data_IF_812604647850
#
_entry.id   IF_812604647850
#
_cell.length_a   1.000
_cell.length_b   1.000
_cell.length_c   1.000
_cell.angle_alpha   90.00
_cell.angle_beta   90.00
_cell.angle_gamma   90.00
#
_symmetry.space_group_name_H-M   'P 1'
#
loop_
_entity.id
_entity.type
_entity.pdbx_description
1 polymer ?
#
# COMPACT_ATOMS: atom_id res chain seq x y z
N UNK A 1 -8.01 26.79 10.75
CA UNK A 1 -7.69 26.11 10.32
C UNK A 1 -7.48 25.34 9.66
N UNK A 2 -6.84 25.26 9.36
CA UNK A 2 -6.14 24.66 8.75
C UNK A 2 -6.67 24.47 8.02
N UNK A 3 -7.00 23.97 7.49
CA UNK A 3 -7.46 23.50 6.70
C UNK A 3 -6.75 22.83 5.59
N UNK A 4 -5.39 22.97 5.94
CA UNK A 4 -4.69 22.08 4.67
C UNK A 4 -4.57 20.40 5.23
N UNK A 5 -4.99 19.65 4.60
CA UNK A 5 -4.83 18.33 4.77
C UNK A 5 -3.56 17.99 4.41
N UNK A 6 -2.86 17.27 4.93
CA UNK A 6 -1.49 17.03 4.88
C UNK A 6 -1.47 16.01 4.09
N UNK A 7 -0.99 15.31 3.00
CA UNK A 7 -0.66 14.31 2.50
C UNK A 7 0.26 13.18 3.43
N UNK A 8 -0.88 11.88 3.39
CA UNK A 8 -0.88 10.57 4.26
C UNK A 8 0.42 10.21 4.71
N UNK A 9 1.37 10.24 5.68
CA UNK A 9 2.61 9.84 5.11
C UNK A 9 2.90 7.81 4.56
N UNK A 10 3.73 7.61 4.28
CA UNK A 10 3.57 5.79 3.36
C UNK A 10 3.18 5.34 4.38
N UNK A 11 3.62 5.36 6.13
CA UNK A 11 3.40 4.33 6.87
C UNK A 11 1.47 4.38 7.35
N UNK A 12 1.02 5.30 6.99
CA UNK A 12 -0.23 5.21 7.48
C UNK A 12 -0.80 5.33 6.28
N UNK A 13 -0.31 5.16 4.78
CA UNK A 13 -0.94 4.21 3.32
C UNK A 13 -1.25 3.26 3.72
N UNK A 14 0.08 2.77 4.29
CA UNK A 14 0.34 1.35 4.40
C UNK A 14 -0.74 0.81 5.27
N UNK A 15 -1.00 1.47 6.33
CA UNK A 15 -1.87 0.94 7.88
C UNK A 15 -3.07 0.95 6.87
N UNK A 16 -3.69 1.75 6.14
CA UNK A 16 -5.07 2.01 5.68
C UNK A 16 -5.28 0.81 4.81
N UNK A 17 -4.29 0.04 3.91
CA UNK A 17 -3.57 -0.73 3.04
C UNK A 17 -4.48 -1.99 4.19
N UNK A 18 -3.48 -2.06 4.78
CA UNK A 18 -3.68 -3.63 6.40
C UNK A 18 -5.24 -3.79 6.70
N UNK A 19 -6.00 -2.70 7.24
CA UNK A 19 -6.87 -2.14 7.58
C UNK A 19 -8.17 -2.84 6.48
N UNK A 20 -8.13 -2.58 5.38
CA UNK A 20 -9.05 -2.51 4.52
C UNK A 20 -8.57 -3.77 3.65
N UNK A 21 -7.79 -4.58 3.87
CA UNK A 21 -7.44 -6.09 2.69
C UNK A 21 -6.02 -6.97 4.34
N UNK A 22 -6.92 -7.43 5.38
CA UNK A 22 -6.28 -7.90 5.64
C UNK A 22 -5.87 -9.15 5.48
N UNK A 23 -6.00 -9.70 4.16
CA UNK A 23 -5.49 -10.39 3.78
C UNK A 23 -4.08 -10.70 3.14
N UNK A 24 -3.88 -9.46 3.22
CA UNK A 24 -2.56 -8.75 2.54
C UNK A 24 -1.42 -8.16 3.61
N UNK A 25 -0.05 -8.97 3.84
CA UNK A 25 0.83 -8.41 4.24
C UNK A 25 1.45 -7.47 3.59
N UNK A 26 1.39 -5.74 4.13
CA UNK A 26 1.41 -4.61 3.44
C UNK A 26 2.87 -4.13 4.27
N UNK A 27 4.05 -3.64 2.88
CA UNK A 27 5.05 -3.64 4.29
C UNK A 27 5.41 -2.14 2.83
N UNK A 28 6.28 -1.32 3.85
CA UNK A 28 6.70 0.19 2.73
C UNK A 28 8.31 -0.04 2.87
N UNK A 29 8.89 0.07 1.35
CA UNK A 29 10.17 -0.20 1.36
C UNK A 29 10.57 0.89 0.80
N UNK A 30 12.05 1.33 0.81
CA UNK A 30 12.19 2.67 0.20
C UNK A 30 13.32 1.99 -0.83
N UNK A 31 13.49 2.94 -2.36
CA UNK A 31 14.34 2.69 -3.10
C UNK A 31 15.71 3.59 -3.03
N UNK A 32 16.65 3.71 -4.16
CA UNK A 32 17.66 4.18 -4.03
C UNK A 32 17.35 5.60 -3.58
N UNK A 33 16.54 6.46 -4.27
CA UNK A 33 16.10 7.29 -4.63
C UNK A 33 15.27 7.80 -3.01
N UNK A 34 15.38 7.47 -2.10
CA UNK A 34 14.56 7.34 -0.97
C UNK A 34 12.82 7.98 -0.79
N UNK A 35 12.62 7.15 -2.15
CA UNK A 35 10.83 7.15 -2.37
C UNK A 35 10.20 5.53 -1.62
N UNK A 36 9.40 6.53 -1.25
CA UNK A 36 8.57 4.95 -1.10
C UNK A 36 7.77 3.81 -1.64
N UNK A 37 8.06 3.02 -1.88
CA UNK A 37 7.83 1.78 -2.55
C UNK A 37 6.66 0.77 -1.89
N UNK A 38 5.96 0.55 -2.01
CA UNK A 38 4.21 -0.55 -1.47
C UNK A 38 4.55 -1.63 -2.06
N UNK A 39 4.83 -2.69 -1.14
CA UNK A 39 4.59 -4.04 -1.16
C UNK A 39 3.51 -5.31 -0.78
N UNK A 40 2.65 -5.51 -1.25
CA UNK A 40 1.57 -6.46 -0.09
C UNK A 40 1.51 -7.37 -0.83
N UNK A 41 1.67 -8.26 -0.08
CA UNK A 41 1.95 -10.26 -0.56
C UNK A 41 0.89 -10.67 0.59
N UNK A 42 -0.10 -11.46 -0.58
CA UNK A 42 -0.93 -12.45 -0.32
C UNK A 42 -0.66 -13.59 1.01
N UNK A 43 -1.33 -13.35 1.83
CA UNK A 43 -0.70 -13.86 3.18
C UNK A 43 -1.12 -16.01 3.09
N UNK A 44 -2.45 -16.21 2.12
CA UNK A 44 -2.82 -17.49 1.86
C UNK A 44 -2.74 -17.77 0.49
N UNK A 45 -1.60 -16.66 -0.38
CA UNK A 45 -1.28 -16.97 -1.68
C UNK A 45 -2.15 -17.11 -2.99
N UNK A 46 -3.43 -16.35 -2.58
CA UNK A 46 -4.45 -16.00 -3.63
C UNK A 46 -3.63 -14.91 -4.66
N UNK A 47 -4.50 -15.06 -5.00
CA UNK A 47 -4.08 -13.35 -6.75
C UNK A 47 -5.07 -12.47 -6.48
N UNK A 48 -4.33 -11.28 -6.41
CA UNK A 48 -2.64 -11.59 -7.15
C UNK A 48 -1.94 -12.06 -5.10
N UNK A 49 -0.68 -12.44 -5.99
CA UNK A 49 -0.02 -13.04 -4.87
C UNK A 49 0.85 -12.05 -4.42
N UNK A 50 1.72 -11.33 -5.49
CA UNK A 50 2.60 -9.79 -4.71
C UNK A 50 2.35 -9.05 -5.64
N UNK A 51 1.92 -7.81 -5.39
CA UNK A 51 2.03 -6.31 -5.82
C UNK A 51 3.28 -5.26 -5.06
N UNK A 52 4.08 -4.54 -6.06
CA UNK A 52 4.83 -3.71 -5.57
C UNK A 52 4.76 -2.71 -6.88
N UNK A 53 4.55 -1.37 -5.84
CA UNK A 53 4.09 -0.09 -6.97
C UNK A 53 4.95 1.32 -5.77
N UNK A 54 5.16 2.04 -6.60
CA UNK A 54 5.57 3.50 -5.90
C UNK A 54 4.02 4.04 -5.81
N UNK A 55 2.98 3.87 -6.28
CA UNK A 55 1.78 4.27 -6.70
C UNK A 55 0.88 3.48 -5.76
N UNK A 56 0.45 3.93 -4.38
CA UNK A 56 -0.38 3.42 -3.98
C UNK A 56 -1.69 3.17 -4.21
N UNK A 57 -2.18 4.11 -5.25
CA UNK A 57 -3.47 3.96 -5.94
C UNK A 57 -3.72 2.86 -6.38
N UNK A 58 -1.98 2.17 -7.51
CA UNK A 58 -2.44 1.43 -8.29
C UNK A 58 -2.74 -0.08 -7.21
N UNK A 59 -2.23 -0.24 -6.35
CA UNK A 59 -2.38 -1.07 -5.03
C UNK A 59 -3.56 -1.43 -4.92
N UNK A 60 -4.33 -0.28 -4.32
CA UNK A 60 -5.67 -0.20 -4.01
C UNK A 60 -6.78 -0.80 -5.14
N UNK A 61 -6.59 -0.66 -6.81
CA UNK A 61 -7.38 -0.76 -7.71
C UNK A 61 -7.37 -2.04 -7.81
N UNK A 62 -6.01 -2.72 -7.75
CA UNK A 62 -5.65 -4.46 -7.91
C UNK A 62 -6.34 -5.18 -7.19
N UNK A 63 -6.35 -4.65 -5.70
CA UNK A 63 -6.49 -5.15 -4.64
C UNK A 63 -8.02 -5.33 -4.53
N UNK A 64 -8.76 -4.48 -4.87
CA UNK A 64 -10.01 -4.56 -5.21
C UNK A 64 -10.73 -5.16 -6.34
N UNK A 65 -10.12 -5.21 -7.27
CA UNK A 65 -10.31 -6.00 -8.32
C UNK A 65 -10.66 -7.50 -8.10
N UNK A 66 -9.79 -8.11 -6.90
CA UNK A 66 -9.57 -9.39 -6.55
C UNK A 66 -10.68 -9.75 -5.70
#
# INVERSE_FOLDING_TARGET
MTGMAAVPSAQAQAAALRAAFPGYAVNVLRNRGGQPRFEAVSRDGGDPYCLISTDVREIWCELRKS
#
